data_IF_635962375852
#
_entry.id   IF_635962375852
#
_cell.length_a   1.000
_cell.length_b   1.000
_cell.length_c   1.000
_cell.angle_alpha   90.00
_cell.angle_beta   90.00
_cell.angle_gamma   90.00
#
_symmetry.space_group_name_H-M   'P 1'
#
loop_
_entity.id
_entity.type
_entity.pdbx_description
1 polymer ?
#
# COMPACT_ATOMS: atom_id res chain seq x y z
N UNK A 1 -3.40 23.41 61.82
CA UNK A 1 -2.28 23.89 61.58
C UNK A 1 -1.73 23.50 60.23
N UNK A 2 -1.96 22.17 59.97
CA UNK A 2 -2.26 21.71 58.63
C UNK A 2 -3.02 22.57 57.52
N UNK A 3 -3.81 23.00 57.64
CA UNK A 3 -4.93 23.23 57.04
C UNK A 3 -4.70 24.59 56.39
N UNK A 4 -4.19 25.75 56.95
CA UNK A 4 -3.73 27.04 57.32
C UNK A 4 -2.31 26.87 56.50
N UNK A 5 -1.23 25.98 56.74
CA UNK A 5 0.05 25.59 55.78
C UNK A 5 -0.80 25.13 54.13
N UNK A 6 -1.60 24.37 54.06
CA UNK A 6 -2.51 24.20 52.05
C UNK A 6 -3.02 25.27 52.05
N UNK A 7 -3.48 26.24 52.41
CA UNK A 7 -3.93 27.03 51.87
C UNK A 7 -3.29 28.68 51.50
N UNK A 8 -2.02 28.40 52.31
CA UNK A 8 -0.85 29.53 51.89
C UNK A 8 -0.25 28.70 51.00
N UNK A 9 -0.04 27.41 50.63
CA UNK A 9 0.79 27.01 49.60
C UNK A 9 -0.42 27.31 48.19
N UNK A 10 -1.49 26.77 48.66
CA UNK A 10 -2.34 27.19 47.26
C UNK A 10 -2.35 28.43 46.31
N UNK A 11 -2.38 29.68 47.77
CA UNK A 11 -2.75 31.04 47.27
C UNK A 11 -0.73 31.24 46.81
N UNK A 12 0.09 30.77 47.20
CA UNK A 12 1.27 31.15 46.73
C UNK A 12 1.55 30.63 45.20
N UNK A 13 0.76 29.27 45.14
CA UNK A 13 0.75 28.54 43.78
C UNK A 13 0.38 29.43 42.73
N UNK A 14 -0.94 29.83 43.14
CA UNK A 14 -1.83 30.90 42.28
C UNK A 14 -1.20 32.00 41.85
N UNK A 15 -0.69 32.75 42.83
CA UNK A 15 0.51 34.11 42.58
C UNK A 15 1.53 33.51 41.63
N UNK A 16 2.01 32.81 41.60
CA UNK A 16 3.65 32.40 41.26
C UNK A 16 2.67 32.11 39.35
N UNK A 17 1.47 31.49 39.47
CA UNK A 17 1.09 31.12 37.93
C UNK A 17 0.21 32.40 37.30
N UNK A 18 -0.13 33.63 38.44
CA UNK A 18 -0.42 34.93 37.49
C UNK A 18 0.99 35.65 37.28
N UNK A 19 1.91 35.29 38.12
CA UNK A 19 3.33 36.23 37.50
C UNK A 19 3.49 35.86 36.55
N UNK A 20 3.89 34.13 36.17
CA UNK A 20 3.93 33.47 34.82
C UNK A 20 3.63 34.25 33.53
N UNK A 21 2.15 34.10 33.68
CA UNK A 21 1.41 34.56 32.78
C UNK A 21 1.52 35.72 32.30
N UNK A 22 2.12 37.12 33.61
CA UNK A 22 1.51 38.51 33.19
C UNK A 22 2.82 38.56 32.79
N UNK A 23 4.12 38.09 33.33
CA UNK A 23 5.37 38.34 32.83
C UNK A 23 5.55 37.70 30.97
N UNK A 24 5.15 36.44 31.07
CA UNK A 24 5.29 35.96 29.21
C UNK A 24 4.07 36.44 28.44
N UNK A 25 3.42 36.81 28.79
CA UNK A 25 2.10 37.19 27.89
C UNK A 25 2.16 37.62 26.48
N UNK A 26 3.32 38.12 26.08
CA UNK A 26 4.01 38.77 24.99
C UNK A 26 4.49 37.28 24.32
N UNK A 27 4.88 36.24 24.71
CA UNK A 27 5.76 35.32 24.62
C UNK A 27 4.62 34.09 24.22
N UNK A 28 3.31 34.07 25.08
CA UNK A 28 2.38 33.18 25.53
C UNK A 28 1.37 33.69 23.95
N UNK A 29 1.00 34.84 23.48
CA UNK A 29 0.39 35.25 22.55
C UNK A 29 1.22 35.03 21.36
N UNK A 30 1.98 34.82 21.20
CA UNK A 30 2.96 34.64 19.68
C UNK A 30 2.57 33.26 19.60
N UNK A 31 3.54 32.57 20.87
CA UNK A 31 3.10 31.24 20.61
C UNK A 31 1.58 30.73 19.81
N UNK A 32 0.93 31.47 20.71
CA UNK A 32 -1.10 30.90 20.16
C UNK A 32 -0.72 31.23 18.56
N UNK A 33 -0.77 32.47 18.61
CA UNK A 33 -0.38 32.57 16.78
C UNK A 33 0.32 32.11 16.11
N UNK A 34 1.28 31.44 16.60
CA UNK A 34 1.99 30.49 15.63
C UNK A 34 1.61 28.51 15.68
N UNK A 35 0.62 28.50 16.65
CA UNK A 35 0.06 27.19 16.68
C UNK A 35 -1.64 27.31 16.01
N UNK A 36 -2.29 28.29 15.86
CA UNK A 36 -3.52 28.47 14.82
C UNK A 36 -3.11 28.51 13.82
N UNK A 37 -1.87 29.67 12.98
CA UNK A 37 -1.27 29.31 11.69
C UNK A 37 -0.71 28.23 11.68
N UNK A 38 -0.57 27.47 12.00
CA UNK A 38 0.07 25.52 11.77
C UNK A 38 -1.08 25.11 11.26
N UNK A 39 -2.05 25.16 12.39
CA UNK A 39 -3.69 24.13 12.41
C UNK A 39 -4.37 24.83 10.86
N UNK A 40 -4.10 25.83 10.64
CA UNK A 40 -4.75 26.53 9.48
C UNK A 40 -4.09 26.09 8.72
N UNK A 41 -2.59 25.86 8.49
CA UNK A 41 -1.92 25.98 7.20
C UNK A 41 -2.21 23.96 6.92
N UNK A 42 -2.33 23.10 8.18
CA UNK A 42 -2.67 22.14 8.33
C UNK A 42 -4.31 21.64 7.57
N UNK A 43 -4.79 22.45 7.83
CA UNK A 43 -6.29 22.60 7.69
C UNK A 43 -6.48 22.43 5.78
N UNK A 44 -5.71 23.75 5.47
CA UNK A 44 -5.71 23.71 3.97
C UNK A 44 -4.97 23.05 3.11
N UNK A 45 -4.11 22.47 4.05
CA UNK A 45 -3.59 21.38 2.84
C UNK A 45 -4.24 20.26 2.63
N UNK A 46 -4.99 19.75 3.85
CA UNK A 46 -6.19 18.59 3.88
C UNK A 46 -7.44 18.65 2.88
N UNK A 47 -7.63 20.33 2.71
CA UNK A 47 -8.48 20.07 1.88
C UNK A 47 -8.26 20.28 0.44
N UNK A 48 -7.01 20.58 0.33
CA UNK A 48 -5.88 20.80 -0.94
C UNK A 48 -6.22 19.08 -1.45
N UNK A 49 -5.67 18.12 -0.44
CA UNK A 49 -5.46 16.46 -0.78
C UNK A 49 -6.92 16.14 -0.98
N UNK A 50 -7.78 16.33 -0.40
CA UNK A 50 -9.57 16.13 -0.54
C UNK A 50 -10.09 16.41 -2.11
N UNK A 51 -10.21 17.59 -2.36
CA UNK A 51 -10.18 18.13 -3.84
C UNK A 51 -9.47 17.26 -4.70
N UNK A 52 -8.02 17.15 -4.59
CA UNK A 52 -7.52 16.55 -5.64
C UNK A 52 -7.75 14.97 -5.92
N UNK A 53 -7.81 14.01 -4.78
CA UNK A 53 -8.45 13.24 -4.59
C UNK A 53 -9.81 12.69 -5.45
N UNK A 54 -10.25 13.30 -5.44
CA UNK A 54 -12.02 13.88 -5.79
C UNK A 54 -11.98 14.06 -7.65
N UNK A 55 -11.09 14.93 -7.75
CA UNK A 55 -10.31 15.25 -9.05
C UNK A 55 -9.94 14.01 -9.97
N UNK A 56 -9.15 13.00 -8.98
CA UNK A 56 -9.01 12.15 -9.44
C UNK A 56 -9.67 10.76 -9.78
N UNK A 57 -10.80 10.58 -8.83
CA UNK A 57 -11.82 9.60 -8.79
C UNK A 57 -12.51 9.96 -9.87
N UNK A 58 -13.03 11.42 -10.21
CA UNK A 58 -14.21 11.68 -11.00
C UNK A 58 -13.61 11.56 -12.63
N UNK A 59 -12.56 11.60 -13.01
CA UNK A 59 -11.47 11.23 -13.72
C UNK A 59 -11.24 9.71 -14.25
N UNK A 60 -10.87 8.91 -13.23
CA UNK A 60 -11.17 7.77 -13.06
C UNK A 60 -12.70 6.92 -13.80
N UNK A 61 -13.28 7.40 -12.65
CA UNK A 61 -14.82 6.80 -12.97
C UNK A 61 -15.71 7.05 -14.39
N UNK A 62 -15.04 8.04 -14.56
CA UNK A 62 -15.64 9.01 -15.79
C UNK A 62 -14.80 8.68 -17.14
N UNK A 63 -13.68 7.94 -17.12
CA UNK A 63 -12.82 7.23 -18.14
C UNK A 63 -13.01 5.69 -18.15
N UNK A 64 -13.92 5.07 -16.78
CA UNK A 64 -14.46 3.62 -16.96
C UNK A 64 -15.40 3.77 -17.80
N UNK A 65 -16.67 4.93 -17.47
CA UNK A 65 -17.91 4.76 -18.11
C UNK A 65 -17.55 5.64 -19.31
N UNK A 66 -16.97 6.06 -19.81
CA UNK A 66 -16.66 6.24 -21.28
C UNK A 66 -16.13 4.88 -22.14
N UNK A 67 -14.98 4.42 -21.25
CA UNK A 67 -15.07 3.18 -22.11
C UNK A 67 -16.13 2.11 -22.24
N UNK A 68 -17.11 1.53 -20.88
CA UNK A 68 -17.74 1.02 -20.94
C UNK A 68 -19.23 1.35 -22.05
N UNK A 69 -18.88 2.25 -22.20
CA UNK A 69 -20.13 2.65 -23.64
C UNK A 69 -19.57 2.35 -24.61
N UNK A 70 -18.27 2.07 -25.18
CA UNK A 70 -17.74 2.15 -26.11
C UNK A 70 -16.99 2.71 -26.89
N UNK A 71 -16.51 4.22 -25.73
CA UNK A 71 -15.76 4.85 -26.71
C UNK A 71 -13.94 4.66 -25.67
N UNK A 72 -13.58 4.22 -26.59
CA UNK A 72 -12.27 3.73 -26.31
C UNK A 72 -10.95 4.91 -26.42
N UNK A 73 -11.28 6.56 -27.14
CA UNK A 73 -10.78 7.53 -27.59
C UNK A 73 -10.14 7.97 -25.75
N UNK A 74 -8.55 8.19 -25.74
CA UNK A 74 -8.10 8.63 -24.44
C UNK A 74 -8.26 7.64 -23.20
N UNK A 75 -8.57 6.31 -23.28
CA UNK A 75 -8.69 5.84 -22.03
C UNK A 75 -7.25 5.21 -21.47
N UNK A 76 -6.35 4.39 -22.32
CA UNK A 76 -5.01 4.26 -21.98
C UNK A 76 -4.02 5.98 -21.54
N UNK A 77 -4.17 6.75 -22.23
CA UNK A 77 -3.62 8.03 -21.74
C UNK A 77 -4.24 8.53 -20.50
N UNK A 78 -5.61 8.26 -20.21
CA UNK A 78 -6.15 9.06 -18.31
C UNK A 78 -5.82 7.89 -17.74
N UNK A 79 -5.97 7.07 -17.73
CA UNK A 79 -5.10 6.16 -16.79
C UNK A 79 -4.18 5.92 -16.70
N UNK A 80 -2.89 6.44 -17.48
CA UNK A 80 -1.93 5.75 -17.66
C UNK A 80 -0.92 7.66 -16.45
N UNK A 81 -2.21 9.01 -16.53
CA UNK A 81 -1.90 9.95 -16.24
C UNK A 81 -2.34 9.79 -14.85
N UNK A 82 -3.58 8.96 -13.94
CA UNK A 82 -3.64 8.66 -13.50
C UNK A 82 -2.92 7.92 -11.92
N UNK A 83 -1.87 6.94 -12.70
CA UNK A 83 -1.21 6.27 -12.27
C UNK A 83 -0.06 6.92 -11.62
N UNK A 84 0.63 7.92 -12.53
CA UNK A 84 1.29 9.20 -12.69
C UNK A 84 1.29 10.26 -11.50
N UNK A 85 -0.15 10.58 -11.25
CA UNK A 85 -0.44 11.11 -10.56
C UNK A 85 0.01 10.52 -8.72
N UNK A 86 -0.13 9.52 -8.74
CA UNK A 86 1.10 8.98 -7.63
C UNK A 86 -0.19 8.85 -6.60
N UNK A 87 -1.45 8.93 -6.80
CA UNK A 87 -2.56 8.44 -6.01
C UNK A 87 -2.91 6.79 -5.06
N UNK A 88 -2.73 6.81 -3.40
CA UNK A 88 -2.56 5.46 -3.38
C UNK A 88 -3.91 4.77 -3.74
N UNK A 89 -4.60 4.89 -3.81
CA UNK A 89 -6.04 4.26 -3.82
C UNK A 89 -6.11 4.52 -5.48
N UNK A 90 -6.18 5.62 -6.52
CA UNK A 90 -6.45 5.48 -7.51
C UNK A 90 -5.57 4.84 -8.37
N UNK A 91 -4.38 5.46 -8.18
CA UNK A 91 -3.06 4.55 -9.12
C UNK A 91 -2.97 3.14 -9.25
N UNK A 92 -3.14 2.40 -8.33
CA UNK A 92 -3.13 0.74 -8.31
C UNK A 92 -4.55 0.89 -9.28
N UNK A 93 -6.04 1.14 -9.03
CA UNK A 93 -6.79 0.62 -9.97
C UNK A 93 -6.55 0.68 -11.17
N UNK A 94 -5.93 2.31 -11.67
CA UNK A 94 -6.08 2.47 -12.89
C UNK A 94 -4.89 1.34 -13.49
N UNK A 95 -3.88 1.18 -12.96
CA UNK A 95 -2.86 0.26 -13.59
C UNK A 95 -3.45 -0.97 -13.68
N UNK A 96 -3.84 -1.92 -12.45
CA UNK A 96 -5.36 -2.83 -12.46
C UNK A 96 -6.37 -2.75 -13.75
N UNK A 97 -6.56 -1.70 -14.31
CA UNK A 97 -7.77 -1.63 -15.18
C UNK A 97 -6.96 -1.31 -16.56
N UNK A 98 -5.95 -1.39 -16.51
CA UNK A 98 -5.00 -1.42 -18.07
C UNK A 98 -4.54 -2.95 -18.76
N UNK A 99 -4.20 -3.56 -17.44
CA UNK A 99 -3.87 -4.88 -17.52
C UNK A 99 -4.94 -5.68 -17.72
N UNK A 100 -6.35 -5.55 -17.00
CA UNK A 100 -7.52 -6.95 -17.46
C UNK A 100 -8.33 -6.41 -18.28
N UNK A 101 -7.86 -5.17 -19.02
CA UNK A 101 -8.79 -4.97 -20.28
C UNK A 101 -7.90 -5.29 -21.27
N UNK A 102 -6.58 -5.28 -20.82
CA UNK A 102 -5.68 -5.81 -22.28
C UNK A 102 -5.07 -4.41 -23.00
N UNK A 103 -5.31 -3.35 -22.50
CA UNK A 103 -5.42 -1.82 -22.85
C UNK A 103 -4.06 -1.66 -23.57
N UNK A 104 -3.13 -2.02 -23.28
CA UNK A 104 -1.44 -1.91 -23.38
C UNK A 104 -1.01 -3.17 -23.32
N UNK A 105 -0.35 -3.40 -24.46
CA UNK A 105 0.00 -4.78 -25.17
C UNK A 105 1.66 -4.81 -25.29
N UNK A 106 2.37 -3.30 -24.37
CA UNK A 106 3.82 -3.51 -24.48
C UNK A 106 3.89 -3.79 -22.88
N UNK A 107 4.44 -4.81 -22.38
CA UNK A 107 5.37 -4.86 -21.29
C UNK A 107 6.32 -4.17 -20.64
N UNK A 108 6.60 -3.48 -21.49
CA UNK A 108 7.91 -3.29 -20.66
C UNK A 108 6.83 -1.36 -20.43
N UNK A 109 6.21 -0.58 -20.73
CA UNK A 109 5.36 0.06 -20.57
C UNK A 109 4.53 -0.06 -18.79
N UNK A 110 3.89 -1.47 -18.98
CA UNK A 110 2.96 -2.13 -17.79
C UNK A 110 4.24 -2.09 -17.10
N UNK A 111 5.47 -2.55 -17.02
CA UNK A 111 6.51 -2.46 -15.96
C UNK A 111 6.75 -0.76 -15.44
N UNK A 112 6.81 -0.65 -16.38
CA UNK A 112 7.41 0.80 -16.08
C UNK A 112 5.99 1.64 -15.03
N UNK A 113 4.84 1.63 -15.17
CA UNK A 113 3.74 1.66 -14.17
C UNK A 113 3.97 1.53 -12.70
N UNK A 114 4.03 0.02 -13.49
CA UNK A 114 4.55 -1.02 -11.86
C UNK A 114 5.92 0.07 -10.90
N UNK A 115 6.25 0.07 -11.85
CA UNK A 115 7.67 0.84 -10.24
C UNK A 115 7.18 2.08 -10.20
N UNK A 116 6.45 2.78 -10.70
CA UNK A 116 6.14 4.23 -9.94
C UNK A 116 5.05 3.91 -8.80
N UNK A 117 4.64 3.13 -8.83
CA UNK A 117 3.62 2.68 -8.17
C UNK A 117 4.45 2.08 -6.85
N UNK A 118 5.44 0.91 -7.31
CA UNK A 118 6.21 0.48 -5.97
C UNK A 118 7.68 1.58 -5.69
N UNK A 119 8.34 2.22 -6.35
CA UNK A 119 9.24 3.04 -5.56
C UNK A 119 8.85 4.69 -5.78
N UNK A 120 7.20 5.12 -6.04
CA UNK A 120 7.20 6.63 -6.21
C UNK A 120 5.68 7.14 -5.48
N UNK A 121 5.23 5.89 -5.46
CA UNK A 121 3.73 5.82 -4.57
C UNK A 121 3.88 6.29 -3.17
N UNK A 122 3.52 6.57 -2.33
CA UNK A 122 3.32 6.18 -0.77
C UNK A 122 1.89 5.73 -0.32
N UNK A 123 2.18 4.35 -0.57
CA UNK A 123 1.27 2.81 -0.13
C UNK A 123 1.65 2.53 1.01
N UNK A 124 0.46 2.27 1.29
CA UNK A 124 0.80 1.34 2.96
C UNK A 124 1.35 -0.30 2.14
N UNK A 125 2.02 -0.55 3.23
CA UNK A 125 3.21 -1.49 3.02
C UNK A 125 2.56 -2.95 2.72
N UNK A 126 1.29 -3.06 3.17
CA UNK A 126 0.37 -4.89 2.33
C UNK A 126 0.06 -4.21 0.88
N UNK A 127 -0.26 -2.68 0.40
CA UNK A 127 -0.82 -2.57 -0.58
C UNK A 127 0.13 -2.55 -1.21
N UNK A 128 1.41 -2.32 -1.16
CA UNK A 128 2.82 -2.41 -1.77
C UNK A 128 3.46 -4.12 -2.15
N UNK A 129 3.07 -4.60 -1.01
CA UNK A 129 3.41 -6.11 -1.23
C UNK A 129 2.62 -6.61 -2.49
N UNK A 130 1.16 -6.28 -2.17
CA UNK A 130 0.16 -6.90 -3.22
C UNK A 130 0.43 -6.23 -4.86
N UNK A 131 1.23 -4.89 -4.82
CA UNK A 131 1.70 -4.51 -6.31
C UNK A 131 3.11 -5.02 -6.69
N UNK A 132 3.94 -5.57 -5.88
CA UNK A 132 4.91 -6.39 -6.14
C UNK A 132 4.21 -7.75 -6.85
N UNK A 133 3.67 -8.86 -5.71
CA UNK A 133 3.64 -9.31 -6.32
C UNK A 133 2.72 -9.88 -7.75
N UNK A 134 1.53 -8.57 -7.89
CA UNK A 134 0.65 -8.56 -9.27
C UNK A 134 2.05 -8.77 -10.00
N UNK A 135 3.00 -7.37 -9.96
CA UNK A 135 3.81 -7.17 -10.91
C UNK A 135 4.74 -8.65 -11.71
N UNK A 136 5.01 -9.75 -10.21
CA UNK A 136 5.47 -10.77 -10.27
C UNK A 136 4.71 -11.88 -11.29
N UNK A 137 3.36 -12.02 -10.64
CA UNK A 137 2.63 -12.64 -11.65
C UNK A 137 2.42 -11.97 -12.63
N UNK A 138 2.07 -10.64 -13.45
CA UNK A 138 2.26 -10.64 -14.64
C UNK A 138 3.72 -10.89 -15.57
N UNK A 139 4.63 -10.86 -15.02
CA UNK A 139 5.93 -11.07 -15.79
C UNK A 139 6.59 -12.84 -15.62
N UNK A 140 5.73 -13.48 -14.73
CA UNK A 140 5.88 -14.95 -14.44
C UNK A 140 6.40 -15.73 -15.94
N UNK A 141 5.47 -15.77 -17.13
CA UNK A 141 5.39 -15.95 -18.45
C UNK A 141 6.87 -16.00 -18.88
N UNK A 142 7.34 -14.91 -18.68
CA UNK A 142 8.47 -13.88 -19.49
C UNK A 142 9.88 -13.79 -18.88
N UNK A 143 10.19 -14.07 -17.71
CA UNK A 143 11.36 -13.84 -17.17
C UNK A 143 11.94 -15.13 -16.30
N UNK A 144 13.24 -14.99 -15.95
CA UNK A 144 14.09 -16.02 -15.42
C UNK A 144 14.17 -16.36 -14.25
N UNK A 145 14.38 -17.44 -13.93
CA UNK A 145 14.16 -17.75 -11.96
C UNK A 145 15.04 -16.79 -10.89
N UNK A 146 16.06 -15.74 -11.56
CA UNK A 146 16.59 -14.98 -11.04
C UNK A 146 15.61 -13.81 -10.41
N UNK A 147 14.98 -13.44 -11.53
CA UNK A 147 14.20 -11.94 -11.89
C UNK A 147 12.97 -12.22 -10.70
N UNK A 148 12.42 -13.39 -10.80
CA UNK A 148 11.16 -14.11 -9.98
C UNK A 148 11.50 -13.69 -8.63
N UNK A 149 12.89 -14.17 -8.17
CA UNK A 149 13.30 -14.28 -7.14
C UNK A 149 13.67 -13.05 -6.31
N UNK A 150 14.07 -12.10 -7.42
CA UNK A 150 14.48 -10.73 -6.87
C UNK A 150 12.91 -9.66 -6.58
N UNK A 151 12.20 -9.92 -7.39
CA UNK A 151 11.25 -9.15 -7.86
C UNK A 151 10.32 -9.39 -6.29
N UNK A 152 9.82 -10.74 -6.02
CA UNK A 152 9.81 -11.36 -4.80
C UNK A 152 10.02 -11.35 -3.49
N UNK A 153 11.31 -11.21 -3.14
CA UNK A 153 12.44 -11.17 -2.09
C UNK A 153 11.74 -10.24 -0.96
N UNK A 154 11.26 -8.83 -1.51
CA UNK A 154 10.90 -7.68 -0.26
C UNK A 154 9.52 -8.59 0.27
N UNK A 155 8.69 -9.18 -0.14
CA UNK A 155 7.71 -9.78 0.15
C UNK A 155 7.89 -10.97 1.20
N UNK A 156 8.91 -12.08 0.44
CA UNK A 156 9.53 -13.27 1.36
C UNK A 156 9.98 -12.88 2.32
N UNK A 157 11.21 -12.14 2.52
CA UNK A 157 11.35 -11.62 3.72
C UNK A 157 10.76 -11.01 4.87
N UNK A 158 10.01 -10.67 4.33
CA UNK A 158 8.25 -9.35 5.38
C UNK A 158 7.16 -10.35 6.36
N UNK A 159 6.68 -10.27 7.27
CA UNK A 159 5.75 -10.69 8.02
C UNK A 159 4.68 -9.81 6.84
N UNK A 160 4.15 -9.36 6.04
CA UNK A 160 3.10 -9.94 4.87
C UNK A 160 2.52 -11.02 4.94
N UNK A 161 0.93 -10.57 5.37
CA UNK A 161 -0.15 -11.22 4.35
C UNK A 161 0.66 -12.40 3.34
N UNK A 162 1.29 -11.34 1.93
CA UNK A 162 1.28 -11.49 0.58
C UNK A 162 2.78 -13.15 0.71
N UNK A 163 2.64 -13.20 1.81
CA UNK A 163 4.15 -13.96 1.70
C UNK A 163 4.36 -15.33 1.23
N UNK A 164 2.97 -16.05 2.18
CA UNK A 164 2.87 -17.31 1.38
C UNK A 164 2.26 -17.51 -0.17
N UNK A 165 1.20 -16.41 -0.61
CA UNK A 165 1.37 -16.26 -1.60
C UNK A 165 2.54 -16.22 -2.69
N UNK A 166 3.27 -15.10 -2.17
CA UNK A 166 4.95 -14.89 -3.29
C UNK A 166 5.39 -16.69 -3.24
N UNK A 167 5.34 -17.11 -1.74
CA UNK A 167 6.22 -18.32 -1.60
C UNK A 167 5.21 -19.33 -2.71
N UNK A 168 3.99 -19.51 -2.90
CA UNK A 168 3.30 -20.29 -4.08
C UNK A 168 3.56 -19.94 -5.34
N UNK A 169 3.16 -18.94 -5.58
CA UNK A 169 3.85 -18.72 -6.95
C UNK A 169 5.52 -18.58 -7.61
N UNK A 170 6.47 -18.75 -6.93
CA UNK A 170 7.72 -19.14 -6.72
C UNK A 170 7.46 -20.88 -6.79
N UNK A 171 7.21 -21.61 -6.20
CA UNK A 171 6.58 -22.91 -6.22
C UNK A 171 6.09 -23.44 -7.70
N UNK A 172 5.15 -22.33 -7.93
CA UNK A 172 4.67 -22.79 -9.40
C UNK A 172 5.05 -22.59 -10.29
N UNK A 173 6.24 -21.77 -10.65
CA UNK A 173 6.99 -21.33 -11.46
C UNK A 173 8.19 -22.20 -11.58
N UNK A 174 8.88 -22.79 -10.48
CA UNK A 174 9.55 -23.68 -10.55
C UNK A 174 9.10 -25.39 -11.22
N UNK A 175 7.62 -25.44 -10.50
CA UNK A 175 6.99 -26.33 -11.10
C UNK A 175 7.10 -26.45 -12.92
N UNK A 176 6.51 -25.70 -13.12
CA UNK A 176 6.07 -25.00 -14.82
C UNK A 176 7.76 -25.33 -15.53
N UNK A 177 8.79 -25.02 -14.83
CA UNK A 177 9.95 -25.00 -15.52
C UNK A 177 10.60 -26.56 -15.24
N UNK A 178 10.05 -27.84 -14.50
CA UNK A 178 10.09 -28.87 -14.21
C UNK A 178 11.19 -29.33 -13.21
N UNK A 179 11.41 -28.16 -12.59
CA UNK A 179 12.00 -28.03 -11.12
C UNK A 179 11.49 -28.40 -10.27
N UNK A 180 11.08 -29.71 -9.84
CA UNK A 180 10.34 -29.99 -9.10
C UNK A 180 10.93 -29.91 -7.65
N UNK A 181 11.97 -30.06 -7.47
CA UNK A 181 13.14 -30.34 -5.81
C UNK A 181 12.40 -28.94 -5.34
N UNK A 182 12.95 -27.72 -6.47
CA UNK A 182 12.88 -26.41 -5.98
C UNK A 182 11.29 -25.87 -5.49
N UNK A 183 10.72 -26.29 -6.20
CA UNK A 183 9.07 -25.99 -6.26
C UNK A 183 8.85 -26.71 -4.89
N UNK A 184 9.28 -27.83 -4.48
CA UNK A 184 8.87 -28.57 -3.36
C UNK A 184 9.38 -28.28 -2.00
N UNK A 185 10.43 -27.32 -2.31
CA UNK A 185 11.49 -26.78 -0.89
C UNK A 185 10.79 -25.20 -0.18
N UNK A 186 10.15 -24.52 -1.75
CA UNK A 186 9.39 -23.40 -1.56
C UNK A 186 7.54 -23.82 -0.78
N UNK A 187 6.65 -25.10 -1.19
CA UNK A 187 5.75 -25.54 -0.96
C UNK A 187 6.17 -26.05 0.93
N UNK A 188 7.43 -26.26 0.70
CA UNK A 188 7.39 -26.67 2.26
C UNK A 188 7.42 -25.20 3.28
N UNK A 189 8.12 -24.18 2.67
CA UNK A 189 8.61 -23.32 3.56
C UNK A 189 7.00 -22.81 3.94
N UNK A 190 5.71 -22.72 3.09
CA UNK A 190 4.32 -22.39 3.15
C UNK A 190 3.78 -23.30 4.32
N UNK A 191 4.08 -24.30 4.37
CA UNK A 191 3.69 -25.27 5.77
C UNK A 191 4.28 -24.82 6.96
N UNK A 192 5.15 -24.02 7.22
CA UNK A 192 5.97 -23.90 8.25
C UNK A 192 6.05 -22.48 8.70
N UNK A 193 4.83 -21.73 8.09
CA UNK A 193 4.17 -20.34 7.93
C UNK A 193 3.29 -20.55 9.25
N UNK A 194 3.51 -20.34 10.50
CA UNK A 194 3.04 -20.56 11.38
C UNK A 194 1.55 -19.12 11.54
N UNK A 195 1.32 -18.23 10.86
CA UNK A 195 0.31 -17.69 10.53
C UNK A 195 -0.16 -17.80 9.50
N UNK A 196 -0.69 -19.26 8.58
CA UNK A 196 -1.55 -19.28 7.52
C UNK A 196 -2.70 -19.28 8.85
N UNK A 197 -3.88 -18.53 8.68
CA UNK A 197 -5.21 -18.23 8.67
C UNK A 197 -5.73 -19.11 8.14
N UNK A 198 -6.41 -20.42 8.75
CA UNK A 198 -6.90 -21.68 7.40
C UNK A 198 -8.00 -21.17 7.06
N UNK A 199 -8.86 -19.99 7.56
CA UNK A 199 -9.64 -19.44 6.69
C UNK A 199 -9.82 -19.08 5.59
N UNK A 200 -8.35 -18.78 4.95
CA UNK A 200 -8.38 -18.22 3.32
C UNK A 200 -7.74 -19.30 2.38
N UNK A 201 -7.16 -20.23 2.89
CA UNK A 201 -6.54 -21.53 2.13
C UNK A 201 -7.59 -22.35 1.81
N UNK A 202 -8.85 -22.29 2.49
CA UNK A 202 -10.18 -23.14 2.15
C UNK A 202 -10.90 -22.84 0.93
N UNK A 203 -10.79 -21.41 0.24
CA UNK A 203 -11.01 -20.95 -0.90
C UNK A 203 -10.12 -21.48 -2.19
N UNK A 204 -8.81 -21.50 -2.01
CA UNK A 204 -7.85 -22.02 -3.22
C UNK A 204 -7.46 -23.50 -2.65
N UNK A 205 -7.90 -24.31 -1.75
CA UNK A 205 -7.90 -25.42 -1.53
C UNK A 205 -8.37 -26.86 -2.77
N UNK A 206 -8.85 -26.14 -3.62
CA UNK A 206 -9.34 -27.49 -4.65
C UNK A 206 -7.91 -27.46 -5.72
N UNK A 207 -6.98 -26.51 -5.78
CA UNK A 207 -6.02 -26.38 -6.75
C UNK A 207 -4.84 -26.91 -6.03
N UNK A 208 -4.37 -26.56 -5.06
CA UNK A 208 -3.19 -26.21 -3.75
C UNK A 208 -3.37 -27.88 -3.27
N UNK A 209 -4.70 -28.23 -3.23
CA UNK A 209 -4.25 -29.99 -2.38
C UNK A 209 -4.43 -31.11 -3.81
N UNK A 210 -4.70 -30.64 -5.19
CA UNK A 210 -4.22 -31.31 -6.06
C UNK A 210 -2.73 -31.55 -6.46
N UNK A 211 -2.30 -30.53 -6.70
CA UNK A 211 -0.49 -30.23 -6.88
C UNK A 211 0.31 -31.13 -5.51
N UNK A 212 -0.29 -30.60 -4.67
CA UNK A 212 0.39 -31.69 -3.30
C UNK A 212 0.46 -32.91 -3.08
N UNK A 213 -0.50 -33.78 -4.00
CA UNK A 213 -1.22 -34.73 -3.75
C UNK A 213 -0.54 -35.57 -5.04
N UNK A 214 0.00 -34.76 -5.88
CA UNK A 214 0.41 -35.24 -7.31
C UNK A 214 1.72 -35.50 -6.76
N UNK A 215 2.86 -34.30 -5.68
CA UNK A 215 4.13 -34.62 -5.26
C UNK A 215 4.31 -35.43 -4.11
N UNK A 216 3.36 -36.58 -3.53
CA UNK A 216 3.47 -37.07 -2.90
C UNK A 216 3.25 -38.42 -3.59
N UNK A 217 3.47 -38.67 -4.42
CA UNK A 217 3.03 -40.25 -5.40
C UNK A 217 4.44 -39.93 -6.58
#
# INVERSE_FOLDING_TARGET
>A
MDEDIAIINSNTRNQRIKDFFSKNKKILISCLIFLILILLGFYSYQIYQDKNKIKISDRYNSSIIKHKNGDNSGIVSAMKEIVENKDPTYSPLALYYLIDNELVSDKNKINSLFDILINKTSLDSEIKYLIIYKKALYNADTINEGQILEILNPIINSKSVWKSHALYLIAEYFYSKGEKQKSKEFFSQIITLETVSYTHLRAHETKANLVCRLLLE
#
